data_IF_770832452921
#
_entry.id   IF_770832452921
#
_cell.length_a   1.000
_cell.length_b   1.000
_cell.length_c   1.000
_cell.angle_alpha   90.00
_cell.angle_beta   90.00
_cell.angle_gamma   90.00
#
_symmetry.space_group_name_H-M   'P 1'
#
loop_
_entity.id
_entity.type
_entity.pdbx_description
1 polymer ?
#
# COMPACT_ATOMS: atom_id res chain seq x y z
N UNK A 1 -26.60 32.07 15.27
CA UNK A 1 -26.50 32.21 15.21
C UNK A 1 -25.69 31.73 16.00
N UNK A 2 -25.66 31.58 15.74
CA UNK A 2 -25.13 31.62 16.20
C UNK A 2 -24.84 30.58 16.27
N UNK A 3 -25.64 30.58 16.48
CA UNK A 3 -24.87 29.95 16.78
C UNK A 3 -25.34 29.52 16.14
N UNK A 4 -25.77 29.53 15.91
CA UNK A 4 -25.62 28.67 15.86
C UNK A 4 -26.07 28.12 15.83
N UNK A 5 -26.29 27.82 16.28
CA UNK A 5 -25.98 27.53 16.65
C UNK A 5 -25.75 27.12 17.34
N UNK A 6 -25.95 26.75 17.90
CA UNK A 6 -25.69 26.31 18.89
C UNK A 6 -25.54 26.39 19.64
N UNK A 7 -26.60 26.61 20.14
CA UNK A 7 -26.79 26.57 21.47
C UNK A 7 -26.22 25.47 22.22
N UNK A 8 -26.27 24.70 21.27
CA UNK A 8 -25.37 23.11 22.16
C UNK A 8 -23.80 23.59 22.05
N UNK A 9 -24.08 24.69 21.53
CA UNK A 9 -22.25 24.97 21.42
C UNK A 9 -21.86 24.47 22.46
N UNK A 10 -21.69 24.94 23.60
CA UNK A 10 -20.72 24.79 24.34
C UNK A 10 -21.01 23.14 25.40
N UNK A 11 -22.13 21.81 24.43
CA UNK A 11 -22.21 20.67 24.51
C UNK A 11 -21.39 20.79 23.47
N UNK A 12 -21.20 21.03 22.64
CA UNK A 12 -20.35 20.62 20.98
C UNK A 12 -19.57 20.47 21.56
N UNK A 13 -19.01 21.34 22.37
CA UNK A 13 -17.21 20.91 22.84
C UNK A 13 -17.04 19.93 23.81
N UNK A 14 -17.64 18.82 24.09
CA UNK A 14 -17.87 17.95 25.15
C UNK A 14 -18.23 16.72 24.17
N UNK A 15 -17.16 16.19 24.04
CA UNK A 15 -17.25 14.72 23.20
C UNK A 15 -17.70 13.74 23.97
N UNK A 16 -19.19 12.82 23.66
CA UNK A 16 -19.01 11.81 23.97
C UNK A 16 -18.10 11.15 24.63
N UNK A 17 -18.10 9.86 25.87
CA UNK A 17 -17.09 9.04 25.78
C UNK A 17 -16.79 8.19 24.63
N UNK A 18 -17.49 7.95 23.68
CA UNK A 18 -16.89 7.06 22.81
C UNK A 18 -16.24 7.74 21.68
N UNK A 19 -16.67 9.13 21.56
CA UNK A 19 -15.94 10.18 21.22
C UNK A 19 -14.43 10.35 21.31
N UNK A 20 -14.18 10.82 22.43
CA UNK A 20 -13.29 10.30 23.43
C UNK A 20 -12.44 9.31 23.37
N UNK A 21 -12.64 8.20 23.63
CA UNK A 21 -12.23 7.55 23.55
C UNK A 21 -11.37 6.97 21.91
N UNK A 22 -12.23 7.29 20.78
CA UNK A 22 -12.09 7.48 19.55
C UNK A 22 -10.45 8.11 19.20
N UNK A 23 -10.98 9.54 19.90
CA UNK A 23 -10.02 10.60 19.74
C UNK A 23 -8.48 10.21 20.08
N UNK A 24 -9.01 9.85 21.62
CA UNK A 24 -7.59 9.00 21.95
C UNK A 24 -6.74 7.81 21.20
N UNK A 25 -7.81 7.00 20.80
CA UNK A 25 -6.97 5.85 19.61
C UNK A 25 -6.22 6.55 18.71
N UNK A 26 -7.05 7.44 18.19
CA UNK A 26 -6.26 8.37 16.88
C UNK A 26 -4.90 9.05 17.50
N UNK A 27 -4.82 9.54 18.64
CA UNK A 27 -3.47 9.66 19.08
C UNK A 27 -2.71 9.48 19.58
N UNK A 28 -3.10 8.13 19.64
CA UNK A 28 -2.28 6.91 20.17
C UNK A 28 -1.35 6.53 18.99
N UNK A 29 -2.26 6.41 18.40
CA UNK A 29 -1.85 5.77 16.73
C UNK A 29 -0.75 6.50 15.95
N UNK A 30 -1.21 7.98 16.04
CA UNK A 30 -0.34 9.41 15.44
C UNK A 30 0.62 8.93 16.04
N UNK A 31 1.03 9.44 17.47
CA UNK A 31 2.43 9.34 18.66
C UNK A 31 2.93 8.08 17.60
N UNK A 32 2.75 6.64 18.05
CA UNK A 32 3.35 5.50 17.35
C UNK A 32 3.84 5.98 16.05
N UNK A 33 3.10 6.42 14.48
CA UNK A 33 3.64 6.05 13.74
C UNK A 33 4.71 7.79 13.58
N UNK A 34 4.77 8.65 14.66
CA UNK A 34 5.41 9.85 14.68
C UNK A 34 6.90 9.42 15.27
N UNK A 35 6.86 7.98 15.60
CA UNK A 35 8.43 7.36 16.62
C UNK A 35 8.33 6.22 15.38
N UNK A 36 7.76 6.13 14.64
CA UNK A 36 8.18 4.95 13.63
C UNK A 36 9.24 5.54 12.60
N UNK A 37 10.15 5.00 12.05
CA UNK A 37 10.96 5.42 10.62
C UNK A 37 10.41 5.54 9.55
N UNK A 38 9.99 6.27 9.14
CA UNK A 38 8.98 6.19 7.76
C UNK A 38 9.52 5.24 6.88
N UNK A 39 10.86 4.83 7.04
CA UNK A 39 10.87 3.84 5.96
C UNK A 39 10.29 2.79 6.11
N UNK A 40 10.28 2.50 7.47
CA UNK A 40 9.23 1.33 8.08
C UNK A 40 7.99 0.87 7.67
N UNK A 41 6.63 2.12 7.61
CA UNK A 41 5.88 2.69 7.13
C UNK A 41 6.05 2.41 5.84
N UNK A 42 6.75 3.04 4.99
CA UNK A 42 6.74 2.84 3.21
C UNK A 42 6.92 1.61 3.01
N UNK A 43 8.22 0.52 3.63
CA UNK A 43 8.47 -0.52 3.31
C UNK A 43 6.94 -1.68 3.37
N UNK A 44 6.28 -1.48 4.37
CA UNK A 44 5.46 -2.32 4.96
C UNK A 44 4.18 -1.40 3.82
N UNK A 45 3.84 -0.94 3.50
CA UNK A 45 2.87 -0.29 2.10
C UNK A 45 3.30 -0.41 1.01
N UNK A 46 4.88 -1.13 1.10
CA UNK A 46 5.18 -1.62 -0.54
C UNK A 46 4.50 -3.18 -0.54
N UNK A 47 4.95 -3.54 0.85
CA UNK A 47 4.43 -5.21 0.85
C UNK A 47 2.42 -5.28 1.14
N UNK A 48 2.29 -4.06 1.22
CA UNK A 48 1.22 -4.68 0.91
C UNK A 48 0.31 -4.28 -0.94
N UNK A 49 1.32 -3.80 -1.53
CA UNK A 49 1.52 -3.35 -2.89
C UNK A 49 1.45 -5.08 -3.61
N UNK A 50 2.79 -5.57 -3.30
CA UNK A 50 3.49 -6.66 -3.86
C UNK A 50 2.03 -7.70 -3.18
N UNK A 51 1.28 -8.04 -2.04
CA UNK A 51 0.46 -8.65 -1.82
C UNK A 51 -0.95 -8.13 -3.21
N UNK A 52 -1.19 -6.95 -3.15
CA UNK A 52 -2.49 -6.52 -3.80
C UNK A 52 -2.28 -7.25 -5.47
N UNK A 53 -0.78 -7.00 -5.76
CA UNK A 53 -0.22 -7.61 -7.35
C UNK A 53 -0.51 -9.22 -7.63
N UNK A 54 -0.16 -9.65 -6.47
CA UNK A 54 -0.29 -11.35 -6.49
C UNK A 54 -1.57 -11.53 -6.39
N UNK A 55 -2.53 -10.89 -5.85
CA UNK A 55 -3.83 -11.43 -5.46
C UNK A 55 -4.52 -11.25 -7.16
N UNK A 56 -4.51 -9.98 -7.75
CA UNK A 56 -4.99 -9.90 -9.04
C UNK A 56 -4.03 -11.26 -9.87
N UNK A 57 -2.77 -11.80 -10.15
CA UNK A 57 -2.14 -11.85 -10.93
C UNK A 57 -2.73 -13.58 -11.08
N UNK A 58 -3.36 -13.75 -9.13
CA UNK A 58 -3.61 -15.42 -9.13
C UNK A 58 -4.83 -15.70 -9.19
N UNK A 59 -5.48 -14.56 -9.94
CA UNK A 59 -7.29 -15.18 -10.22
C UNK A 59 -7.31 -15.74 -11.27
N UNK A 60 -8.24 -16.20 -12.06
CA UNK A 60 -8.59 -16.69 -12.55
C UNK A 60 -9.84 -17.17 -13.69
N UNK A 61 -9.40 -16.00 -14.94
CA UNK A 61 -8.55 -15.82 -15.59
C UNK A 61 -7.74 -14.43 -14.72
N UNK A 62 -6.28 -14.45 -15.04
CA UNK A 62 -5.80 -13.14 -14.13
C UNK A 62 -5.96 -12.11 -14.30
N UNK A 63 -6.14 -10.88 -13.73
CA UNK A 63 -6.42 -9.74 -13.36
C UNK A 63 -5.19 -9.30 -14.19
N UNK A 64 -5.15 -8.85 -15.45
CA UNK A 64 -3.97 -8.58 -15.65
C UNK A 64 -3.20 -6.89 -15.59
N UNK A 65 -4.22 -6.44 -16.01
CA UNK A 65 -4.49 -4.51 -16.10
C UNK A 65 -4.13 -4.25 -14.83
N UNK A 66 -4.98 -4.54 -13.23
CA UNK A 66 -4.98 -4.66 -12.51
C UNK A 66 -3.38 -5.11 -11.52
N UNK A 67 -3.26 -6.07 -12.13
CA UNK A 67 -2.21 -6.60 -11.19
C UNK A 67 -0.89 -6.03 -11.97
N UNK A 68 -0.77 -5.50 -13.16
CA UNK A 68 0.52 -4.27 -13.51
C UNK A 68 0.24 -3.33 -13.09
N UNK A 69 -0.88 -2.39 -12.78
CA UNK A 69 -0.79 -1.45 -12.25
C UNK A 69 -0.52 -1.41 -10.96
N UNK A 70 -0.51 -2.80 -10.21
CA UNK A 70 -0.14 -2.97 -8.46
C UNK A 70 1.65 -2.65 -8.28
N UNK A 71 1.77 -3.65 -9.64
CA UNK A 71 3.65 -3.79 -10.09
C UNK A 71 3.81 -2.44 -10.20
N UNK A 72 3.48 -1.59 -11.08
CA UNK A 72 3.52 -0.46 -11.87
C UNK A 72 4.00 0.22 -10.27
N UNK A 73 3.32 0.33 -9.37
CA UNK A 73 2.87 1.11 -8.25
C UNK A 73 3.76 0.69 -7.75
N UNK A 74 4.33 -0.27 -6.90
CA UNK A 74 5.13 -1.22 -6.79
C UNK A 74 6.77 -0.73 -6.75
N UNK A 75 6.75 -0.71 -8.27
CA UNK A 75 8.08 -0.26 -9.10
C UNK A 75 8.31 0.83 -8.76
N UNK A 76 7.63 1.75 -8.86
CA UNK A 76 7.82 3.58 -8.23
C UNK A 76 8.08 3.66 -7.28
N UNK A 77 7.46 3.13 -6.01
CA UNK A 77 7.56 3.17 -5.21
C UNK A 77 9.19 2.70 -4.62
N UNK A 78 9.40 1.45 -4.71
CA UNK A 78 10.86 0.48 -4.68
C UNK A 78 11.89 1.26 -5.08
N UNK A 79 11.79 1.63 -6.69
CA UNK A 79 12.76 1.95 -7.46
C UNK A 79 12.93 3.96 -7.36
N UNK A 80 12.11 4.21 -7.56
CA UNK A 80 12.21 5.81 -6.53
C UNK A 80 12.82 6.19 -5.43
N UNK A 81 12.80 5.51 -4.86
CA UNK A 81 13.09 5.31 -3.03
C UNK A 81 14.70 4.66 -3.17
N UNK A 82 14.94 4.10 -3.76
CA UNK A 82 16.69 2.67 -3.69
C UNK A 82 17.34 3.96 -2.74
N UNK A 83 17.74 2.90 -1.93
CA UNK A 83 18.66 3.46 -0.74
C UNK A 83 17.48 4.32 0.29
N UNK A 84 16.63 3.88 0.24
CA UNK A 84 16.04 4.99 1.56
C UNK A 84 15.12 4.06 2.13
N UNK A 85 15.09 2.84 2.03
CA UNK A 85 13.32 1.82 2.43
C UNK A 85 14.14 1.19 3.51
N UNK A 86 15.49 1.37 4.03
CA UNK A 86 16.41 0.62 4.95
C UNK A 86 15.99 -0.89 4.46
N UNK A 87 16.22 -1.59 5.92
CA UNK A 87 16.57 -2.74 5.45
C UNK A 87 15.78 -3.65 4.49
N UNK A 88 14.59 -3.73 4.47
CA UNK A 88 13.13 -4.58 3.73
C UNK A 88 13.84 -3.79 2.66
N UNK A 89 14.56 -3.43 1.79
CA UNK A 89 14.95 -2.58 0.89
C UNK A 89 15.52 -4.19 -0.47
N UNK A 90 15.89 -4.85 0.10
CA UNK A 90 16.97 -5.55 -0.60
C UNK A 90 15.38 -6.51 -1.11
N UNK A 91 14.48 -7.05 -0.06
CA UNK A 91 13.88 -8.14 -0.19
C UNK A 91 12.65 -7.88 -1.14
N UNK A 92 12.18 -5.85 -1.26
CA UNK A 92 11.41 -5.78 -1.77
C UNK A 92 11.96 -5.37 -3.38
N UNK A 93 13.30 -5.02 -3.39
CA UNK A 93 13.60 -5.17 -5.13
C UNK A 93 13.05 -6.76 -5.35
N UNK A 94 13.57 -8.00 -4.54
CA UNK A 94 13.62 -8.66 -5.44
C UNK A 94 12.24 -9.05 -5.42
N UNK A 95 11.15 -9.00 -4.58
CA UNK A 95 10.31 -9.09 -4.65
C UNK A 95 9.60 -8.44 -6.21
N UNK A 96 9.62 -7.59 -6.70
CA UNK A 96 9.69 -6.43 -7.21
C UNK A 96 10.11 -7.74 -8.81
N UNK A 97 10.99 -8.30 -8.80
CA UNK A 97 11.73 -9.12 -9.65
C UNK A 97 10.73 -10.00 -10.29
N UNK A 98 10.33 -11.10 -8.84
CA UNK A 98 9.96 -11.84 -9.08
C UNK A 98 8.36 -11.39 -9.53
N UNK A 99 7.84 -10.62 -9.20
CA UNK A 99 6.26 -10.16 -9.51
C UNK A 99 6.36 -9.53 -11.24
N UNK A 100 7.04 -9.09 -12.01
CA UNK A 100 7.39 -8.86 -13.20
C UNK A 100 7.89 -10.02 -14.07
N UNK A 101 8.60 -10.85 -13.46
CA UNK A 101 8.88 -12.45 -14.20
C UNK A 101 7.14 -13.09 -14.22
N UNK A 102 6.33 -13.64 -13.16
CA UNK A 102 5.28 -13.85 -12.66
C UNK A 102 4.46 -13.48 -14.14
N UNK A 103 4.25 -11.79 -13.77
CA UNK A 103 3.73 -11.19 -14.97
C UNK A 103 3.58 -11.44 -16.75
N UNK A 104 5.02 -11.40 -16.41
CA UNK A 104 5.16 -12.03 -18.31
C UNK A 104 4.57 -12.98 -18.15
N UNK A 105 5.35 -13.83 -17.52
CA UNK A 105 4.97 -15.28 -17.83
C UNK A 105 3.27 -15.78 -17.83
N UNK A 106 2.64 -14.82 -17.01
CA UNK A 106 0.67 -14.93 -17.31
C UNK A 106 0.47 -14.33 -18.30
N UNK A 107 0.89 -12.91 -19.26
CA UNK A 107 0.65 -12.61 -20.13
C UNK A 107 1.15 -12.95 -21.46
N UNK A 108 1.83 -14.19 -21.45
CA UNK A 108 2.12 -14.74 -22.85
C UNK A 108 3.00 -14.01 -23.30
N UNK A 109 3.94 -13.52 -22.29
CA UNK A 109 5.51 -12.39 -22.76
C UNK A 109 6.60 -13.13 -24.13
N UNK A 110 7.69 -12.97 -23.37
CA UNK A 110 8.41 -13.36 -24.06
C UNK A 110 8.91 -15.19 -24.28
N UNK A 111 8.51 -15.42 -23.70
CA UNK A 111 8.61 -17.15 -23.20
C UNK A 111 7.78 -17.53 -24.27
N UNK A 112 6.33 -16.99 -24.17
CA UNK A 112 5.40 -17.40 -25.15
C UNK A 112 6.19 -17.21 -26.28
N UNK A 113 6.08 -16.02 -26.68
CA UNK A 113 6.98 -15.67 -27.57
C UNK A 113 7.64 -16.87 -28.78
N UNK A 114 8.85 -17.44 -27.79
CA UNK A 114 9.50 -18.25 -28.17
C UNK A 114 9.24 -19.57 -28.28
N UNK A 115 7.92 -20.02 -27.73
CA UNK A 115 7.13 -20.70 -27.61
C UNK A 115 6.44 -21.06 -29.01
N UNK A 116 5.67 -19.80 -29.86
CA UNK A 116 5.66 -19.60 -30.93
C UNK A 116 6.10 -19.73 -31.94
N UNK A 117 7.72 -19.19 -31.54
CA UNK A 117 8.56 -19.80 -32.99
C UNK A 117 9.07 -20.98 -32.60
N UNK A 118 8.93 -21.66 -31.42
CA UNK A 118 9.00 -23.18 -31.66
C UNK A 118 8.16 -23.88 -31.96
#
# INVERSE_FOLDING_TARGET
MAGLWTPDGERQGQPTPEEAELAAQLEEMQHELAHTPAAVVIANHAVGLFQLAAIHLNQRPPNLDDGRLAIDALAALVEGLTGRLGEEEPALHEALGQLRLAFVSLSGGPVSGDDAAG
#
